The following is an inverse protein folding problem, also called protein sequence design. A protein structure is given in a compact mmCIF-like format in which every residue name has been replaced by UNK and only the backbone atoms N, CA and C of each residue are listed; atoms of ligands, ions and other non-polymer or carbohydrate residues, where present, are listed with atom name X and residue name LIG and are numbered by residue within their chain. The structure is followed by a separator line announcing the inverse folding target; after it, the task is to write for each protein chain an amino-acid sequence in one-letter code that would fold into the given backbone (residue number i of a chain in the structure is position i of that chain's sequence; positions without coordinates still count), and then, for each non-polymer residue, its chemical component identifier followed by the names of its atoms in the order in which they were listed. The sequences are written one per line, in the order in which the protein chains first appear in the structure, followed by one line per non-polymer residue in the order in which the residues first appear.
data_IF_984727859391
#
_entry.id   IF_984727859391
#
_cell.length_a   1.000
_cell.length_b   1.000
_cell.length_c   1.000
_cell.angle_alpha   90.00
_cell.angle_beta   90.00
_cell.angle_gamma   90.00
#
_symmetry.space_group_name_H-M   'P 1'
#
loop_
_entity.id
_entity.type
_entity.pdbx_description
1 polymer ?
#
# COMPACT_ATOMS: atom_id res chain seq x y z
N UNK A 1 -6.21 -16.22 -6.81
CA UNK A 1 -6.90 -15.42 -6.14
C UNK A 1 -5.87 -14.23 -5.59
N UNK A 2 -6.19 -13.38 -4.93
CA UNK A 2 -5.02 -12.53 -3.79
C UNK A 2 -5.73 -13.67 -2.71
N UNK A 3 -4.27 -14.07 -2.27
CA UNK A 3 -4.12 -15.19 -1.15
C UNK A 3 -4.57 -13.77 0.30
N UNK A 4 -6.73 -14.35 0.22
CA UNK A 4 -7.38 -13.54 1.25
C UNK A 4 -6.74 -14.20 3.00
N UNK A 5 -6.47 -13.75 3.88
CA UNK A 5 -6.14 -14.41 5.26
C UNK A 5 -7.99 -14.29 6.22
N UNK A 6 -8.35 -15.77 6.63
CA UNK A 6 -9.19 -15.58 7.25
C UNK A 6 -9.04 -15.28 8.59
N UNK A 7 -10.02 -14.20 8.93
CA UNK A 7 -9.91 -13.50 10.77
C UNK A 7 -9.90 -14.40 11.66
N UNK A 8 -10.26 -15.66 11.60
CA UNK A 8 -10.91 -17.11 12.66
C UNK A 8 -9.45 -17.65 12.72
N UNK A 9 -8.71 -17.14 11.73
CA UNK A 9 -7.17 -18.14 11.28
C UNK A 9 -6.56 -17.10 11.79
N UNK A 10 -6.01 -15.88 12.19
CA UNK A 10 -5.38 -15.17 12.90
C UNK A 10 -5.23 -15.73 14.29
N UNK A 11 -3.74 -15.72 14.66
CA UNK A 11 -3.03 -16.42 15.97
C UNK A 11 -4.23 -15.49 16.96
N UNK A 12 -3.54 -15.45 18.43
CA UNK A 12 -4.12 -14.58 19.38
C UNK A 12 -3.02 -13.53 19.41
N UNK A 13 -3.74 -11.94 19.86
CA UNK A 13 -2.82 -10.98 19.51
C UNK A 13 -1.48 -11.14 20.46
N UNK A 14 -0.13 -10.73 20.55
CA UNK A 14 0.41 -11.19 21.04
C UNK A 14 1.07 -12.25 21.13
N UNK A 15 0.93 -13.41 20.80
CA UNK A 15 1.39 -14.84 21.38
C UNK A 15 2.58 -15.20 19.93
N UNK A 16 3.12 -15.93 20.26
CA UNK A 16 4.86 -16.37 19.40
C UNK A 16 4.03 -16.70 18.23
N UNK A 17 3.12 -16.99 18.01
CA UNK A 17 2.40 -17.58 16.56
C UNK A 17 2.04 -16.28 15.66
N UNK A 18 1.05 -15.12 16.41
CA UNK A 18 0.98 -14.09 15.91
C UNK A 18 2.18 -13.27 15.16
N UNK A 19 3.20 -12.83 16.53
CA UNK A 19 4.30 -12.41 16.14
C UNK A 19 4.98 -12.88 14.61
N UNK A 20 5.27 -14.03 14.80
CA UNK A 20 6.06 -14.88 13.91
C UNK A 20 5.16 -14.81 12.37
N UNK A 21 3.96 -14.40 12.57
CA UNK A 21 3.16 -14.13 11.36
C UNK A 21 3.62 -13.14 10.64
N UNK A 22 3.68 -12.28 11.38
CA UNK A 22 3.61 -10.84 10.80
C UNK A 22 4.92 -10.33 10.51
N UNK A 23 5.85 -11.14 11.54
CA UNK A 23 7.56 -10.71 10.57
C UNK A 23 7.49 -11.64 9.30
N UNK A 24 7.01 -12.76 9.41
CA UNK A 24 7.17 -13.50 8.03
C UNK A 24 6.42 -12.75 6.61
N UNK A 25 5.39 -11.29 7.18
CA UNK A 25 5.11 -10.45 5.90
C UNK A 25 6.61 -9.71 5.71
N UNK A 26 7.15 -9.22 6.52
CA UNK A 26 8.54 -8.46 6.24
C UNK A 26 9.69 -9.44 5.75
N UNK A 27 9.78 -10.32 5.68
CA UNK A 27 10.10 -11.45 5.45
C UNK A 27 10.41 -11.30 3.80
N UNK A 28 11.63 -10.51 3.17
CA UNK A 28 11.04 -10.94 1.67
C UNK A 28 10.84 -9.50 1.02
N UNK A 29 10.52 -8.54 1.48
CA UNK A 29 10.13 -7.23 1.03
C UNK A 29 11.23 -6.61 0.18
N UNK A 30 12.52 -6.82 0.87
CA UNK A 30 13.86 -6.01 0.11
C UNK A 30 13.97 -6.69 -1.34
N UNK A 31 13.98 -8.41 -1.18
CA UNK A 31 13.61 -9.51 -2.16
C UNK A 31 12.69 -9.00 -3.29
N UNK A 32 11.76 -9.26 -2.78
CA UNK A 32 10.49 -8.59 -3.60
C UNK A 32 10.88 -7.29 -4.38
N UNK A 33 11.34 -6.19 -3.63
CA UNK A 33 11.58 -4.91 -4.15
C UNK A 33 12.54 -5.09 -5.60
N UNK A 34 14.13 -5.64 -5.00
CA UNK A 34 14.83 -6.00 -6.03
C UNK A 34 14.39 -6.80 -7.29
N UNK A 35 13.71 -7.80 -7.65
CA UNK A 35 12.73 -8.34 -8.52
C UNK A 35 12.21 -7.47 -9.37
N UNK A 36 10.98 -6.46 -8.40
CA UNK A 36 10.37 -5.58 -9.04
C UNK A 36 10.67 -4.67 -10.30
N UNK A 37 12.02 -4.58 -9.66
CA UNK A 37 12.89 -3.42 -10.44
C UNK A 37 13.04 -3.98 -11.92
N UNK A 38 13.20 -5.32 -12.29
CA UNK A 38 12.91 -6.31 -13.24
C UNK A 38 12.14 -6.17 -13.97
N UNK A 39 11.23 -5.80 -13.55
CA UNK A 39 9.53 -5.94 -14.31
C UNK A 39 9.37 -4.61 -15.30
N UNK A 40 9.09 -4.76 -16.47
CA UNK A 40 8.34 -4.05 -17.34
C UNK A 40 7.76 -2.49 -17.41
N UNK A 41 8.75 -1.60 -17.68
CA UNK A 41 8.18 -0.10 -17.56
C UNK A 41 6.78 0.09 -18.18
N UNK A 42 5.57 0.47 -17.19
CA UNK A 42 4.24 0.80 -17.89
C UNK A 42 3.79 2.13 -18.10
N UNK A 43 4.77 2.86 -17.22
CA UNK A 43 4.40 4.01 -17.00
C UNK A 43 5.75 4.85 -16.53
N UNK A 44 5.88 6.55 -17.02
CA UNK A 44 6.83 7.39 -16.40
C UNK A 44 6.47 8.84 -16.37
N UNK A 45 6.20 9.11 -14.78
CA UNK A 45 5.49 10.58 -15.09
C UNK A 45 6.36 11.34 -13.46
N UNK A 46 6.94 12.52 -13.90
CA UNK A 46 7.86 12.95 -13.31
C UNK A 46 8.78 12.42 -12.44
N UNK A 47 8.94 12.03 -11.08
CA UNK A 47 9.53 11.33 -10.37
C UNK A 47 9.49 9.62 -10.19
N UNK A 48 7.86 9.22 -11.12
CA UNK A 48 7.19 8.19 -10.19
C UNK A 48 7.54 7.28 -11.87
N UNK A 49 8.43 6.43 -11.17
CA UNK A 49 8.39 5.19 -12.74
C UNK A 49 7.35 3.82 -11.90
N UNK A 50 6.24 3.38 -12.62
CA UNK A 50 5.26 2.68 -12.94
C UNK A 50 5.99 0.94 -13.65
N UNK A 51 5.81 0.35 -12.98
CA UNK A 51 6.23 -1.17 -13.51
C UNK A 51 5.10 -2.06 -13.46
N UNK A 52 4.96 -3.51 -14.34
CA UNK A 52 3.65 -3.96 -14.15
C UNK A 52 5.02 -5.52 -14.05
N UNK A 53 4.48 -6.77 -13.02
CA UNK A 53 4.83 -7.82 -13.82
C UNK A 53 4.04 -8.58 -14.69
N UNK A 54 5.36 -9.25 -15.09
CA UNK A 54 4.42 -9.73 -16.94
C UNK A 54 3.63 -11.56 -15.76
N UNK A 55 2.96 -11.90 -16.53
CA UNK A 55 1.63 -12.59 -15.56
C UNK A 55 2.36 -14.19 -16.21
N UNK A 56 2.58 -14.52 -15.39
CA UNK A 56 2.99 -16.18 -15.33
C UNK A 56 1.81 -17.04 -15.88
N UNK A 57 1.46 -18.24 -16.56
CA UNK A 57 0.63 -18.98 -16.65
C UNK A 57 0.08 -19.75 -15.15
N UNK A 58 0.66 -19.61 -14.22
CA UNK A 58 0.17 -19.90 -12.46
C UNK A 58 -0.51 -18.63 -12.04
N UNK A 59 -0.05 -17.58 -12.89
CA UNK A 59 -0.64 -16.37 -11.56
C UNK A 59 -1.99 -15.93 -12.09
N UNK A 60 -2.71 -16.27 -10.88
CA UNK A 60 -4.20 -16.05 -10.68
C UNK A 60 -4.32 -14.81 -10.31
N UNK A 61 -5.67 -13.82 -10.36
CA UNK A 61 -5.66 -12.69 -9.83
C UNK A 61 -5.69 -11.33 -11.08
N UNK A 62 -4.85 -9.86 -10.96
CA UNK A 62 -4.68 -9.13 -11.40
C UNK A 62 -3.17 -9.07 -11.69
N UNK A 63 -2.84 -7.94 -12.54
CA UNK A 63 -0.73 -7.88 -12.33
C UNK A 63 -0.81 -7.16 -11.15
N UNK A 64 0.51 -7.32 -10.45
CA UNK A 64 1.38 -6.35 -9.68
C UNK A 64 1.77 -5.76 -10.40
N UNK A 65 1.66 -4.45 -9.51
CA UNK A 65 2.15 -3.10 -10.57
C UNK A 65 3.28 -2.83 -9.23
N UNK A 66 4.20 -2.02 -9.59
CA UNK A 66 5.15 -1.37 -8.70
C UNK A 66 5.23 -0.30 -9.08
N UNK A 67 5.51 0.90 -7.98
CA UNK A 67 5.62 2.08 -8.04
C UNK A 67 6.95 2.53 -7.66
N UNK A 68 7.55 3.45 -7.95
CA UNK A 68 8.98 3.80 -7.24
C UNK A 68 9.24 5.02 -7.86
N UNK A 69 9.67 6.06 -6.92
CA UNK A 69 10.00 7.55 -6.73
C UNK A 69 10.87 8.06 -6.12
N UNK A 70 11.71 8.54 -6.15
CA UNK A 70 12.84 9.35 -4.97
C UNK A 70 12.76 10.99 -5.07
N UNK A 71 12.58 11.35 -3.78
CA UNK A 71 12.53 12.73 -3.51
C UNK A 71 13.37 13.37 -2.96
N UNK A 72 13.94 14.46 -2.83
CA UNK A 72 14.85 15.41 -2.51
C UNK A 72 14.54 16.47 -1.97
N UNK A 73 13.35 16.37 -1.52
CA UNK A 73 12.58 18.16 -1.06
C UNK A 73 11.58 17.45 -0.06
N UNK A 74 12.03 16.38 0.65
CA UNK A 74 11.03 15.95 1.59
C UNK A 74 12.01 15.22 2.89
N UNK A 75 11.75 15.29 4.02
CA UNK A 75 12.85 14.20 5.27
C UNK A 75 12.36 13.07 5.57
N UNK A 76 13.11 12.32 5.83
CA UNK A 76 12.49 11.08 6.53
C UNK A 76 11.60 11.13 7.18
N UNK A 77 11.04 12.05 8.60
CA UNK A 77 10.81 12.16 9.33
C UNK A 77 9.43 12.37 9.41
N UNK A 78 9.29 13.63 8.11
CA UNK A 78 7.83 14.02 7.17
C UNK A 78 6.96 12.63 6.20
N UNK A 79 7.76 12.20 6.11
CA UNK A 79 7.52 10.80 5.46
C UNK A 79 7.14 9.78 5.98
N UNK A 80 7.31 9.83 7.24
CA UNK A 80 7.64 8.52 8.34
C UNK A 80 6.36 9.00 8.78
N UNK A 81 6.25 10.65 9.03
CA UNK A 81 4.90 10.68 9.83
C UNK A 81 3.77 10.86 9.32
N UNK A 82 3.39 10.49 8.01
CA UNK A 82 2.54 10.37 6.99
C UNK A 82 2.46 8.96 6.95
N UNK A 83 3.44 8.29 6.72
CA UNK A 83 3.10 7.03 6.04
C UNK A 83 3.16 5.44 6.92
N UNK A 84 4.12 5.75 7.90
CA UNK A 84 4.55 4.60 9.14
C UNK A 84 3.56 5.10 10.29
N UNK A 85 3.57 6.36 10.75
CA UNK A 85 2.64 6.23 12.01
C UNK A 85 1.38 6.35 11.27
N UNK A 86 0.39 5.42 12.46
CA UNK A 86 -1.22 5.49 11.80
C UNK A 86 -1.51 5.01 9.71
N UNK A 87 -0.60 4.89 9.24
CA UNK A 87 -0.89 4.64 7.89
C UNK A 87 -1.86 4.64 7.11
N UNK A 88 -2.97 3.86 7.49
CA UNK A 88 -4.41 4.13 6.88
C UNK A 88 -4.93 4.75 6.87
N UNK A 89 -5.68 5.82 8.41
CA UNK A 89 -5.57 6.88 9.02
C UNK A 89 -5.46 7.61 8.27
N UNK A 90 -3.73 8.39 8.10
CA UNK A 90 -3.49 9.34 7.10
C UNK A 90 -3.89 9.30 5.68
N UNK A 91 -4.42 8.02 4.90
CA UNK A 91 -4.60 8.07 3.39
C UNK A 91 -5.64 9.35 3.16
N UNK A 92 -6.59 9.21 3.72
CA UNK A 92 -7.30 10.38 3.27
C UNK A 92 -7.36 11.78 3.27
N UNK A 93 -5.88 12.23 3.77
CA UNK A 93 -5.15 13.40 3.93
C UNK A 93 -4.75 13.38 2.17
N UNK A 94 -4.15 12.39 1.80
CA UNK A 94 -3.42 12.81 0.12
C UNK A 94 -3.70 11.71 -0.71
N UNK A 95 -5.09 10.72 -0.22
CA UNK A 95 -5.35 10.00 -1.72
C UNK A 95 -7.13 10.53 -2.05
N UNK A 96 -7.10 11.52 -2.56
CA UNK A 96 -8.25 12.06 -3.39
C UNK A 96 -9.48 11.12 -3.44
N UNK A 97 -9.07 10.10 -3.95
CA UNK A 97 -10.04 9.34 -4.16
C UNK A 97 -10.84 8.53 -2.83
N UNK A 98 -9.55 8.33 -1.78
CA UNK A 98 -10.07 7.76 -0.13
C UNK A 98 -11.03 8.58 0.67
N UNK A 99 -12.29 7.89 0.46
CA UNK A 99 -13.58 8.30 0.93
C UNK A 99 -13.78 7.96 2.50
N UNK A 100 -13.03 7.66 3.12
CA UNK A 100 -13.02 7.78 4.86
C UNK A 100 -12.08 5.89 4.81
N UNK A 101 -11.47 5.82 6.00
CA UNK A 101 -10.74 4.70 6.71
C UNK A 101 -11.38 4.69 8.26
N UNK A 102 -11.38 3.79 8.75
CA UNK A 102 -12.08 2.99 9.97
C UNK A 102 -11.11 2.08 10.20
N UNK A 103 -10.54 2.09 11.94
CA UNK A 103 -10.05 0.50 12.34
C UNK A 103 -10.95 -0.17 12.98
N UNK A 104 -10.79 -1.47 12.45
CA UNK A 104 -12.08 -2.04 12.56
C UNK A 104 -11.22 -2.72 13.80
N UNK A 105 -10.30 -3.49 13.99
CA UNK A 105 -9.94 -4.27 15.18
C UNK A 105 -8.25 -3.62 15.10
N UNK A 106 -7.92 -3.39 16.41
CA UNK A 106 -6.16 -3.12 17.09
C UNK A 106 -5.72 -4.93 17.21
N UNK A 107 -4.80 -4.67 16.86
CA UNK A 107 -3.73 -6.23 17.66
C UNK A 107 -2.87 -5.74 18.72
N UNK A 108 -1.96 -5.01 18.38
CA UNK A 108 -1.02 -4.43 18.47
C UNK A 108 -1.07 -2.81 17.82
N UNK A 109 0.18 -2.25 18.67
CA UNK A 109 0.78 -0.58 18.63
C UNK A 109 1.13 -1.19 16.58
N UNK A 110 0.94 -0.30 15.91
CA UNK A 110 1.28 -0.42 14.49
C UNK A 110 0.41 -1.98 13.17
N UNK A 111 -0.59 -2.52 14.06
CA UNK A 111 -0.94 -4.14 13.51
C UNK A 111 -2.72 -3.93 13.41
N UNK A 112 -3.28 -3.48 12.68
CA UNK A 112 -4.88 -3.42 12.85
C UNK A 112 -5.03 -3.73 11.28
N UNK A 113 -6.60 -4.08 11.77
CA UNK A 113 -7.65 -4.08 10.31
C UNK A 113 -8.41 -2.66 10.25
N UNK A 114 -8.27 -2.58 9.00
CA UNK A 114 -8.72 -1.29 8.47
C UNK A 114 -10.16 -1.62 7.79
N UNK A 115 -10.91 -0.68 7.64
CA UNK A 115 -11.95 -0.30 6.40
C UNK A 115 -11.64 0.54 5.54
N UNK A 116 -11.17 0.79 4.41
CA UNK A 116 -10.94 1.79 3.52
C UNK A 116 -11.81 1.96 2.58
N UNK A 117 -12.69 3.02 1.79
CA UNK A 117 -13.47 3.38 1.10
C UNK A 117 -12.85 3.86 0.57
N UNK A 118 -12.85 3.91 -1.17
CA UNK A 118 -12.62 4.63 -2.31
C UNK A 118 -13.77 4.81 -3.43
N UNK A 119 -14.06 5.88 -3.41
CA UNK A 119 -14.95 6.40 -4.30
C UNK A 119 -14.84 6.89 -5.92
N UNK A 120 -14.84 6.10 -6.96
CA UNK A 120 -14.79 6.15 -8.19
C UNK A 120 -16.17 6.28 -8.75
N UNK A 121 -16.01 6.80 -9.62
CA UNK A 121 -17.45 7.24 -10.87
C UNK A 121 -18.09 5.64 -10.72
N UNK A 122 -19.36 5.80 -10.74
CA UNK A 122 -20.36 4.42 -11.10
C UNK A 122 -19.80 3.11 -10.38
N UNK A 123 -19.17 3.16 -9.32
CA UNK A 123 -18.64 2.16 -8.59
C UNK A 123 -17.47 2.30 -7.20
N UNK A 124 -18.03 2.73 -6.05
CA UNK A 124 -17.73 2.83 -5.19
C UNK A 124 -16.98 0.99 -4.34
N UNK A 125 -15.45 1.32 -3.91
CA UNK A 125 -14.68 -0.15 -3.26
C UNK A 125 -14.31 0.48 -1.96
N UNK A 126 -14.63 -0.65 -1.26
CA UNK A 126 -14.42 -1.02 0.24
C UNK A 126 -13.39 -2.24 -0.01
N UNK A 127 -12.49 -1.96 0.97
CA UNK A 127 -11.06 -2.95 1.09
C UNK A 127 -11.18 -3.58 2.55
N UNK A 128 -11.36 -4.40 3.01
CA UNK A 128 -11.00 -4.75 4.43
C UNK A 128 -9.26 -5.25 4.54
N UNK A 129 -8.39 -4.65 4.85
CA UNK A 129 -6.72 -4.95 5.19
C UNK A 129 -6.47 -5.31 6.72
N UNK A 130 -5.54 -6.23 6.44
CA UNK A 130 -5.05 -6.23 7.32
C UNK A 130 -3.64 -5.13 7.57
N UNK A 131 -3.28 -4.54 8.32
CA UNK A 131 -2.08 -4.01 8.11
C UNK A 131 -1.46 -3.31 9.16
N UNK A 132 -0.08 -3.98 8.49
CA UNK A 132 1.03 -3.94 9.62
C UNK A 132 2.58 -2.99 9.33
N UNK A 133 2.69 -2.33 9.86
CA UNK A 133 4.07 -1.64 9.81
C UNK A 133 5.24 -1.77 10.91
N UNK A 134 5.93 -1.86 10.12
CA UNK A 134 7.59 -1.74 11.04
C UNK A 134 9.09 -0.90 10.12
N UNK A 135 9.29 -0.34 11.43
CA UNK A 135 11.04 0.27 11.21
C UNK A 135 12.49 -0.12 11.73
N UNK A 136 12.73 -0.50 10.76
CA UNK A 136 14.71 -0.90 10.87
C UNK A 136 15.53 0.41 10.34
N UNK A 137 16.06 0.94 11.27
CA UNK A 137 16.99 1.77 10.79
C UNK A 137 16.66 3.25 10.20
N UNK A 138 17.04 3.21 9.21
CA UNK A 138 16.49 4.56 8.23
C UNK A 138 15.56 4.37 7.15
N UNK A 139 14.89 3.38 7.55
CA UNK A 139 13.69 2.27 6.72
C UNK A 139 12.45 2.27 7.29
N UNK A 140 11.50 2.62 7.09
CA UNK A 140 10.09 1.81 7.43
C UNK A 140 9.34 0.73 6.11
N UNK A 141 8.29 -0.04 6.55
CA UNK A 141 7.76 -0.84 6.00
C UNK A 141 6.28 -0.75 6.03
N UNK A 142 5.83 -1.16 5.29
CA UNK A 142 4.56 -1.19 5.24
C UNK A 142 4.11 -2.74 4.55
N UNK A 143 3.11 -3.41 5.17
CA UNK A 143 2.44 -4.73 4.48
C UNK A 143 0.76 -4.41 4.85
N UNK A 144 0.44 -4.50 4.08
CA UNK A 144 -1.45 -4.82 3.61
C UNK A 144 -1.76 -6.10 3.14
N UNK A 145 -2.45 -6.67 3.86
CA UNK A 145 -2.81 -7.92 3.27
C UNK A 145 -4.46 -7.78 3.47
N UNK A 146 -5.04 -8.52 2.42
CA UNK A 146 -6.00 -8.67 2.24
C UNK A 146 -7.07 -9.74 3.36
N UNK A 147 -7.80 -9.59 3.91
CA UNK A 147 -8.95 -10.22 5.02
C UNK A 147 -10.35 -10.30 5.05
N UNK A 148 -10.26 -11.93 4.85
CA UNK A 148 -12.10 -12.27 5.08
C UNK A 148 -12.56 -11.70 6.84
N UNK A 149 -12.78 -10.62 7.14
CA UNK A 149 -13.51 -10.51 8.18
C UNK A 149 -14.79 -10.06 8.03
N UNK A 150 -15.63 -10.64 9.03
CA UNK A 150 -17.06 -10.82 9.34
C UNK A 150 -17.99 -9.50 8.68
N UNK A 151 -17.33 -8.32 9.14
CA UNK A 151 -17.93 -7.29 9.10
C UNK A 151 -18.98 -7.29 7.36
N UNK A 152 -19.90 -6.55 7.62
CA UNK A 152 -21.17 -6.82 6.17
C UNK A 152 -20.17 -5.45 4.97
N UNK A 153 -20.40 -5.82 3.69
CA UNK A 153 -20.17 -4.84 2.84
C UNK A 153 -21.20 -3.45 3.31
N UNK A 154 -20.71 -2.30 3.23
CA UNK A 154 -21.16 -1.31 3.35
C UNK A 154 -22.12 -0.69 1.94
N UNK A 155 -23.08 -0.59 1.99
CA UNK A 155 -24.19 -0.34 1.12
C UNK A 155 -23.45 0.82 0.50
N UNK A 156 -23.92 0.38 -0.67
CA UNK A 156 -23.12 1.45 -2.26
C UNK A 156 -21.57 0.86 -2.82
N UNK A 157 -20.96 -0.40 -1.77
CA UNK A 157 -19.87 -0.41 -1.70
C UNK A 157 -19.59 -1.88 -2.74
N UNK A 158 -18.47 -2.52 -3.13
CA UNK A 158 -18.31 -3.83 -3.84
C UNK A 158 -16.87 -4.06 -3.26
N UNK A 159 -16.70 -5.56 -2.10
CA UNK A 159 -15.36 -5.34 -1.71
C UNK A 159 -14.67 -6.18 -2.68
N UNK A 160 -13.33 -5.16 -2.76
CA UNK A 160 -12.14 -5.91 -3.36
C UNK A 160 -11.40 -6.90 -2.32
N UNK A 161 -9.76 -7.05 -2.63
CA UNK A 161 -9.05 -7.32 -1.94
C UNK A 161 -8.04 -6.77 -2.54
N UNK A 162 -6.79 -6.86 -1.88
CA UNK A 162 -5.45 -5.91 -1.64
C UNK A 162 -4.93 -6.50 -0.80
N UNK A 163 -3.84 -6.60 -1.79
CA UNK A 163 -2.13 -6.87 -1.14
C UNK A 163 -1.07 -5.81 -1.60
N UNK A 164 -0.57 -5.03 -0.26
CA UNK A 164 0.85 -4.59 -0.53
C UNK A 164 1.97 -4.44 0.29
N UNK A 165 2.65 -4.06 -0.54
CA UNK A 165 4.01 -3.72 0.51
C UNK A 165 4.73 -2.80 -0.06
N UNK A 166 5.29 -1.62 1.55
CA UNK A 166 6.01 -0.93 1.03
C UNK A 166 7.23 -0.38 1.35
N UNK A 167 8.21 0.28 1.07
CA UNK A 167 9.57 0.82 1.73
C UNK A 167 9.84 2.09 1.48
N UNK A 168 10.09 2.86 2.64
CA UNK A 168 10.55 3.64 2.24
C UNK A 168 11.52 4.27 2.77
N UNK A 169 12.24 4.57 2.62
CA UNK A 169 13.96 4.57 3.10
C UNK A 169 14.93 5.88 2.58
N UNK A 170 15.88 6.32 3.08
CA UNK A 170 16.77 7.31 3.73
C UNK A 170 17.82 6.65 2.66
N UNK A 171 18.29 7.42 1.25
CA UNK A 171 18.70 7.19 0.53
C UNK A 171 20.11 8.48 -0.22
N UNK A 172 21.31 8.28 -0.69
CA UNK A 172 22.17 9.12 -0.88
C UNK A 172 22.72 9.15 -2.38
N UNK A 173 22.12 10.15 -3.21
CA UNK A 173 22.60 10.16 -4.51
C UNK A 173 23.56 12.01 -4.70
N UNK A 174 24.43 11.36 -5.45
CA UNK A 174 25.12 12.48 -5.27
C UNK A 174 26.05 12.87 -4.06
N UNK A 175 25.86 12.95 -3.17
CA UNK A 175 26.05 13.31 -1.93
C UNK A 175 24.99 14.26 -1.31
N UNK A 176 23.79 14.04 -1.63
CA UNK A 176 22.37 14.34 -1.32
C UNK A 176 21.53 13.17 -0.96
N UNK A 177 20.79 13.58 0.33
CA UNK A 177 20.26 13.14 1.23
C UNK A 177 19.09 13.01 0.54
N UNK A 178 18.51 11.61 0.07
CA UNK A 178 16.73 11.53 -0.64
C UNK A 178 15.87 10.66 0.24
N UNK A 179 14.35 10.75 0.10
CA UNK A 179 14.12 9.46 0.30
C UNK A 179 13.32 9.00 -1.30
N UNK A 180 13.46 7.46 -0.56
CA UNK A 180 13.04 6.43 -2.08
C UNK A 180 12.12 6.08 -1.25
N UNK A 181 11.05 5.68 -2.37
CA UNK A 181 9.85 5.31 -2.07
C UNK A 181 9.15 4.05 -3.14
N UNK A 182 9.17 2.46 -2.63
CA UNK A 182 8.72 1.82 -3.55
C UNK A 182 7.27 1.40 -3.01
N UNK A 183 6.46 1.12 -3.83
CA UNK A 183 5.14 0.61 -3.37
C UNK A 183 4.95 -0.74 -4.62
N UNK A 184 4.58 -1.96 -4.03
CA UNK A 184 4.33 -3.15 -4.53
C UNK A 184 2.79 -2.95 -4.21
N UNK A 185 2.21 -3.43 -5.29
CA UNK A 185 0.41 -3.82 -4.80
C UNK A 185 -0.14 -4.96 -5.99
N UNK A 186 -0.98 -5.50 -5.25
CA UNK A 186 -1.92 -6.72 -6.05
C UNK A 186 -3.34 -6.79 -5.58
N UNK A 187 -4.14 -6.56 -6.35
CA UNK A 187 -5.48 -6.08 -5.40
C UNK A 187 -6.15 -6.86 -6.76
N UNK A 188 -7.44 -7.09 -6.29
CA UNK A 188 -8.76 -7.38 -7.00
C UNK A 188 -10.23 -6.64 -6.91
N UNK A 189 -10.63 -5.99 -7.76
CA UNK A 189 -11.22 -4.99 -7.38
C UNK A 189 -12.92 -5.66 -7.19
N UNK A 190 -12.93 -6.78 -7.41
CA UNK A 190 -14.33 -7.84 -6.95
C UNK A 190 -15.11 -7.22 -8.03
N UNK A 191 -16.37 -8.00 -8.28
CA UNK A 191 -17.66 -7.59 -9.19
C UNK A 191 -17.37 -7.84 -10.92
N UNK A 192 -18.19 -7.48 -11.82
CA UNK A 192 -18.07 -7.49 -13.14
C UNK A 192 -17.04 -6.12 -13.86
N UNK A 193 -16.65 -5.96 -12.91
CA UNK A 193 -15.48 -5.06 -13.96
C UNK A 193 -15.01 -5.60 -14.76
N UNK A 194 -15.36 -4.63 -15.57
CA UNK A 194 -13.60 -5.17 -17.07
C UNK A 194 -12.62 -4.84 -16.60
N UNK A 195 -11.70 -5.73 -16.35
CA UNK A 195 -9.85 -5.88 -15.75
C UNK A 195 -9.33 -4.50 -16.34
N UNK A 196 -9.29 -4.44 -17.89
CA UNK A 196 -8.60 -2.80 -18.36
C UNK A 196 -9.22 -1.78 -18.07
N UNK A 197 -10.22 -1.34 -17.11
CA UNK A 197 -10.31 -0.14 -16.34
C UNK A 197 -9.90 -0.26 -15.08
N UNK A 198 -9.60 -1.52 -14.38
CA UNK A 198 -8.76 -1.47 -13.21
C UNK A 198 -7.50 -1.33 -13.13
N UNK A 199 -6.44 -1.91 -14.50
CA UNK A 199 -5.34 -2.07 -14.72
C UNK A 199 -4.78 -0.49 -15.35
N UNK A 200 -5.87 0.17 -15.85
CA UNK A 200 -6.07 1.29 -16.76
C UNK A 200 -5.66 2.61 -15.64
N UNK A 201 -7.00 2.91 -14.47
CA UNK A 201 -6.83 3.30 -13.23
C UNK A 201 -5.43 3.40 -12.35
N UNK A 202 -4.96 1.91 -12.48
CA UNK A 202 -4.08 1.71 -11.37
C UNK A 202 -2.79 2.56 -12.22
N UNK A 203 -2.62 2.25 -13.42
CA UNK A 203 -1.58 2.17 -14.29
C UNK A 203 -1.51 4.22 -14.70
N UNK A 204 -2.45 5.11 -14.04
CA UNK A 204 -1.90 6.49 -15.17
C UNK A 204 -2.77 7.66 -13.75
N UNK A 205 -3.31 6.48 -12.71
CA UNK A 205 -3.13 7.57 -11.28
C UNK A 205 -2.39 7.30 -10.51
N UNK A 206 -1.46 6.31 -10.30
CA UNK A 206 -0.28 6.31 -9.34
C UNK A 206 0.09 7.13 -8.71
N UNK A 207 1.17 7.89 -9.90
CA UNK A 207 1.48 9.38 -9.45
C UNK A 207 0.71 10.30 -9.17
N UNK A 208 0.08 10.25 -9.07
CA UNK A 208 -0.79 11.20 -8.79
C UNK A 208 -0.90 11.13 -6.67
N UNK A 209 -1.13 9.46 -6.53
CA UNK A 209 -1.03 9.85 -4.60
C UNK A 209 0.15 9.80 -4.06
N UNK A 210 1.77 9.49 -5.04
CA UNK A 210 2.81 9.79 -4.89
C UNK A 210 3.21 11.60 -4.43
N UNK A 211 2.55 11.93 -5.83
CA UNK A 211 2.29 13.65 -6.10
C UNK A 211 1.80 13.85 -4.96
N UNK A 212 0.56 13.58 -4.11
CA UNK A 212 -0.61 14.20 -3.36
C UNK A 212 0.57 14.25 -1.92
N UNK A 213 1.13 12.91 -1.69
CA UNK A 213 1.77 12.78 -0.31
C UNK A 213 2.77 13.72 -0.27
N UNK A 214 3.70 13.55 -1.11
CA UNK A 214 5.14 14.24 -0.77
C UNK A 214 4.48 16.04 -0.86
N UNK A 215 3.46 16.64 -1.62
CA UNK A 215 3.18 17.61 -1.72
C UNK A 215 2.50 17.98 -0.11
N UNK A 216 1.59 17.06 -0.07
CA UNK A 216 1.42 17.02 1.80
C UNK A 216 2.27 17.06 2.94
N UNK A 217 3.50 16.12 2.99
CA UNK A 217 4.56 16.43 3.41
C UNK A 217 5.28 17.78 3.27
N UNK A 218 5.47 18.24 2.23
CA UNK A 218 6.48 19.07 2.31
C UNK A 218 5.64 20.61 2.94
N UNK A 219 4.27 20.64 2.52
CA UNK A 219 3.49 21.84 3.25
C UNK A 219 2.93 21.66 4.55
N UNK A 220 2.24 20.59 5.27
CA UNK A 220 2.30 20.48 6.20
C UNK A 220 2.81 19.79 7.47
N UNK A 221 4.20 19.37 6.97
CA UNK A 221 5.04 18.63 8.03
C UNK A 221 6.32 19.71 8.04
N UNK A 222 7.10 19.61 6.91
CA UNK A 222 8.04 19.84 6.30
C UNK A 222 8.52 21.67 6.86
N UNK A 223 7.09 21.61 6.40
CA UNK A 223 7.21 23.58 6.23
C UNK A 223 6.73 23.93 7.38
N UNK A 224 6.31 23.76 8.35
CA UNK A 224 6.15 24.02 9.76
C UNK A 224 7.18 23.80 10.62
#
# INVERSE_FOLDING_TARGET
MVTTISRKDLPEAGSPEFKSLVDGWFSGVDELVKKSRSWPVVNTTGEVVTRRKQKETSDEGNHYFQRESTHFDVTYEGMRSLLYVDHSIQEPKYINMCAGVELVEEFEPQVGIYWIGFKVPFASREFVELVATREEGRAFFIVSKGIDHPSPVKSGYVRGEYDAWEIVREVEVDGKKGIEWVCIQHSSAGGNLPKWIVDAAASKDFHKDVGSAIEYVKTHVDGQ
#
